data_IF_833740774020
#
_entry.id   IF_833740774020
#
_cell.length_a   1.000
_cell.length_b   1.000
_cell.length_c   1.000
_cell.angle_alpha   90.00
_cell.angle_beta   90.00
_cell.angle_gamma   90.00
#
_symmetry.space_group_name_H-M   'P 1'
#
loop_
_entity.id
_entity.type
_entity.pdbx_description
1 polymer ?
#
# COMPACT_ATOMS: atom_id res chain seq x y z
N UNK A 1 -3.73 47.63 -0.13
CA UNK A 1 -2.52 47.69 -1.62
C UNK A 1 -3.64 46.66 -2.68
N UNK A 2 -3.78 47.49 -3.59
CA UNK A 2 -4.93 46.84 -4.56
C UNK A 2 -4.98 45.08 -5.05
N UNK A 3 -3.81 44.50 -4.91
CA UNK A 3 -3.87 43.13 -5.04
C UNK A 3 -3.40 42.42 -3.40
N UNK A 4 -3.70 42.53 -2.48
CA UNK A 4 -3.78 42.06 -1.14
C UNK A 4 -4.31 40.90 -1.15
N UNK A 5 -5.98 41.38 -1.05
CA UNK A 5 -6.93 40.31 -1.29
C UNK A 5 -6.87 38.94 -2.48
N UNK A 6 -6.45 39.64 -3.64
CA UNK A 6 -6.15 38.94 -4.53
C UNK A 6 -5.08 37.45 -4.62
N UNK A 7 -3.85 38.43 -4.06
CA UNK A 7 -2.88 37.35 -3.46
C UNK A 7 -3.27 36.51 -1.95
N UNK A 8 -4.00 37.08 -1.51
CA UNK A 8 -4.12 36.04 -0.30
C UNK A 8 -5.22 35.24 -0.37
N UNK A 9 -5.72 35.30 -1.53
CA UNK A 9 -6.81 34.53 -1.75
C UNK A 9 -6.39 33.19 -2.64
N UNK A 10 -4.76 33.64 -3.49
CA UNK A 10 -4.24 32.39 -4.39
C UNK A 10 -3.27 32.10 -3.44
N UNK A 11 -2.73 32.44 -2.13
CA UNK A 11 -2.06 31.46 -1.20
C UNK A 11 -2.66 31.11 -0.40
N UNK A 12 -3.96 31.27 -0.30
CA UNK A 12 -4.71 30.34 0.28
C UNK A 12 -4.98 28.96 -0.24
N UNK A 13 -6.02 29.03 -1.52
CA UNK A 13 -5.76 28.01 -2.93
C UNK A 13 -4.29 27.00 -2.87
N UNK A 14 -3.25 27.35 -3.05
CA UNK A 14 -1.83 27.15 -2.99
C UNK A 14 -1.67 25.81 -2.06
N UNK A 15 -2.45 26.45 -0.87
CA UNK A 15 -1.70 26.16 0.65
C UNK A 15 -2.48 24.65 0.66
N UNK A 16 -3.69 25.09 0.32
CA UNK A 16 -4.93 23.99 0.53
C UNK A 16 -4.47 22.95 -0.56
N UNK A 17 -3.86 23.31 -2.02
CA UNK A 17 -3.57 21.93 -2.90
C UNK A 17 -2.18 21.53 -2.57
N UNK A 18 -1.33 22.32 -1.84
CA UNK A 18 0.39 21.50 -1.21
C UNK A 18 -0.09 20.43 0.16
N UNK A 19 -1.34 20.15 1.25
CA UNK A 19 -1.56 20.14 2.15
C UNK A 19 -2.37 18.90 1.26
N UNK A 20 -3.55 18.62 0.62
CA UNK A 20 -4.07 17.62 -0.30
C UNK A 20 -3.20 17.05 -0.97
N UNK A 21 -1.86 17.08 -1.50
CA UNK A 21 -1.05 16.51 -2.41
C UNK A 21 -0.09 15.98 -1.24
N UNK A 22 0.56 16.42 -0.02
CA UNK A 22 0.94 15.06 0.37
C UNK A 22 0.15 14.51 1.21
N UNK A 23 -1.14 14.55 1.42
CA UNK A 23 -1.98 13.34 2.14
C UNK A 23 -2.31 12.39 0.63
N UNK A 24 -2.33 12.87 -0.61
CA UNK A 24 -2.49 12.37 -1.55
C UNK A 24 -1.34 10.92 -1.85
N UNK A 25 -0.12 11.67 -1.85
CA UNK A 25 1.37 10.85 -1.63
C UNK A 25 1.41 10.05 -0.66
N UNK A 26 0.53 10.43 0.64
CA UNK A 26 0.91 8.78 1.53
C UNK A 26 -0.30 8.06 1.26
N UNK A 27 -1.70 8.14 0.47
CA UNK A 27 -2.51 7.60 0.17
C UNK A 27 -1.71 6.89 -0.76
N UNK A 28 -0.84 7.27 -2.14
CA UNK A 28 -0.35 6.40 -2.93
C UNK A 28 0.60 5.34 -2.62
N UNK A 29 1.36 5.76 -1.97
CA UNK A 29 2.44 5.21 -1.26
C UNK A 29 2.01 3.65 -0.39
N UNK A 30 1.08 3.89 0.01
CA UNK A 30 0.76 2.93 1.00
C UNK A 30 -0.48 1.89 0.17
N UNK A 31 -1.21 2.26 -0.49
CA UNK A 31 -1.92 1.63 -1.72
C UNK A 31 -0.92 0.31 -2.30
N UNK A 32 0.23 1.68 -3.02
CA UNK A 32 0.85 0.66 -3.87
C UNK A 32 1.68 -0.62 -3.10
N UNK A 33 2.04 -0.46 -1.81
CA UNK A 33 3.02 -0.97 -0.96
C UNK A 33 1.53 -2.64 -0.82
N UNK A 34 0.20 -2.01 -0.58
CA UNK A 34 -0.24 -3.04 -0.32
C UNK A 34 -1.06 -3.72 -1.74
N UNK A 35 -1.35 -3.07 -2.56
CA UNK A 35 -1.83 -3.65 -3.65
C UNK A 35 -0.57 -5.08 -4.44
N UNK A 36 0.21 -4.85 -4.09
CA UNK A 36 1.15 -5.97 -4.57
C UNK A 36 1.27 -7.55 -3.48
N UNK A 37 0.56 -7.17 -2.82
CA UNK A 37 0.05 -8.00 -1.23
C UNK A 37 -1.25 -8.56 -1.66
N UNK A 38 -2.39 -7.98 -1.85
CA UNK A 38 -4.07 -7.91 -1.87
C UNK A 38 -4.36 -8.36 -2.77
N UNK A 39 -3.79 -7.49 -4.45
CA UNK A 39 -4.42 -8.06 -5.24
C UNK A 39 -3.90 -9.52 -5.79
N UNK A 40 -3.26 -10.36 -5.51
CA UNK A 40 -3.09 -11.51 -6.01
C UNK A 40 -1.90 -12.66 -5.05
N UNK A 41 -1.60 -13.72 -5.32
CA UNK A 41 -1.23 -14.29 -4.42
C UNK A 41 -1.82 -15.52 -3.30
N UNK A 42 -1.00 -15.87 -2.04
CA UNK A 42 -1.47 -17.02 -1.53
C UNK A 42 -1.42 -15.66 -0.22
N UNK A 43 -1.01 -15.06 -0.01
CA UNK A 43 -1.43 -13.67 1.20
C UNK A 43 -3.01 -13.33 1.53
N UNK A 44 -3.42 -13.02 0.19
CA UNK A 44 -4.84 -12.75 -0.04
C UNK A 44 -6.02 -13.95 0.00
N UNK A 45 -5.56 -14.82 0.16
CA UNK A 45 -5.76 -16.11 0.51
C UNK A 45 -6.14 -16.65 1.88
N UNK A 46 -4.87 -16.27 2.72
CA UNK A 46 -4.83 -16.38 3.98
C UNK A 46 -5.35 -14.96 4.80
N UNK A 47 -5.57 -13.96 3.92
CA UNK A 47 -5.90 -12.81 5.01
C UNK A 47 -7.64 -12.26 4.19
N UNK A 48 -8.34 -13.35 3.62
CA UNK A 48 -9.29 -12.86 2.84
C UNK A 48 -10.65 -11.64 3.01
N UNK A 49 -10.39 -10.69 4.64
CA UNK A 49 -11.75 -10.02 4.86
C UNK A 49 -10.93 -8.95 4.65
N UNK A 50 -9.26 -8.74 4.60
CA UNK A 50 -8.23 -7.44 4.51
C UNK A 50 -8.30 -7.75 2.85
N UNK A 51 -8.41 -8.63 1.76
CA UNK A 51 -8.70 -8.72 1.17
C UNK A 51 -9.44 -7.96 0.12
N UNK A 52 -10.58 -8.27 0.76
CA UNK A 52 -12.13 -7.65 0.80
C UNK A 52 -12.52 -6.25 0.77
N UNK A 53 -11.48 -6.05 1.67
CA UNK A 53 -11.74 -4.35 2.29
C UNK A 53 -10.73 -3.58 1.30
N UNK A 54 -9.50 -4.02 0.82
CA UNK A 54 -8.23 -3.29 -0.24
C UNK A 54 -9.28 -3.32 -1.25
N UNK A 55 -10.16 -4.28 -2.13
CA UNK A 55 -10.52 -4.40 -3.47
C UNK A 55 -11.86 -3.15 -3.07
N UNK A 56 -12.23 -2.95 -1.97
CA UNK A 56 -13.10 -1.62 -2.12
C UNK A 56 -12.14 -0.58 -2.29
N UNK A 57 -11.20 -0.35 -1.23
CA UNK A 57 -10.84 0.90 -1.54
C UNK A 57 -10.07 1.42 -3.06
N UNK A 58 -9.35 -0.11 -3.66
CA UNK A 58 -8.85 -0.39 -4.80
C UNK A 58 -9.41 0.63 -5.72
N UNK A 59 -11.10 0.06 -5.55
CA UNK A 59 -12.06 0.70 -6.77
C UNK A 59 -12.71 2.28 -6.74
N UNK A 60 -12.18 2.48 -5.89
CA UNK A 60 -12.92 4.09 -5.15
C UNK A 60 -11.25 4.67 -5.68
N UNK A 61 -9.94 3.97 -5.74
CA UNK A 61 -9.10 4.86 -5.83
C UNK A 61 -8.35 4.84 -7.04
N UNK A 62 -8.65 3.98 -7.87
CA UNK A 62 -8.79 4.00 -9.17
C UNK A 62 -9.40 5.09 -9.93
N UNK A 63 -10.49 5.00 -9.87
CA UNK A 63 -11.83 5.94 -9.76
C UNK A 63 -11.24 7.66 -9.79
N UNK A 64 -10.71 7.68 -8.29
CA UNK A 64 -10.13 9.14 -8.33
C UNK A 64 -9.47 9.57 -9.29
N UNK A 65 -7.99 8.49 -9.31
CA UNK A 65 -7.10 8.82 -10.30
C UNK A 65 -7.66 8.74 -11.82
N UNK A 66 -8.39 8.30 -12.17
CA UNK A 66 -9.01 8.30 -13.22
C UNK A 66 -9.21 9.73 -13.69
N UNK A 67 -10.17 10.08 -12.71
CA UNK A 67 -10.77 11.73 -12.93
C UNK A 67 -10.03 12.63 -12.64
N UNK A 68 -9.00 12.27 -11.87
CA UNK A 68 -8.09 13.28 -11.75
C UNK A 68 -6.81 13.57 -13.34
N UNK A 69 -6.50 12.46 -13.93
CA UNK A 69 -6.19 12.30 -14.98
C UNK A 69 -6.55 13.14 -15.89
N UNK A 70 -8.38 12.82 -16.01
CA UNK A 70 -9.20 13.46 -16.88
C UNK A 70 -9.07 15.15 -16.68
N UNK A 71 -8.76 15.24 -15.52
CA UNK A 71 -8.80 17.11 -15.08
C UNK A 71 -7.70 17.94 -15.68
N UNK A 72 -6.54 17.20 -15.67
CA UNK A 72 -5.11 17.59 -15.96
C UNK A 72 -4.42 18.56 -15.45
N UNK A 73 -5.67 19.66 -14.21
CA UNK A 73 -4.96 20.60 -13.38
C UNK A 73 -4.85 20.30 -12.04
N UNK A 74 -4.14 20.26 -11.58
CA UNK A 74 -4.09 19.67 -9.55
C UNK A 74 -4.31 20.62 -9.04
N UNK A 75 -4.32 21.84 -9.41
CA UNK A 75 -5.20 23.05 -8.30
C UNK A 75 -6.54 22.51 -8.33
N UNK A 76 -7.55 22.73 -9.23
CA UNK A 76 -8.80 21.84 -9.61
C UNK A 76 -8.76 20.83 -9.04
N UNK A 77 -7.98 19.57 -9.44
CA UNK A 77 -7.97 18.64 -9.14
C UNK A 77 -8.44 18.84 -7.46
N UNK A 78 -7.64 18.89 -6.66
CA UNK A 78 -7.37 19.52 -5.23
C UNK A 78 -8.26 20.15 -4.62
N UNK A 79 -9.21 21.17 -5.59
CA UNK A 79 -9.86 21.66 -4.91
C UNK A 79 -11.50 21.23 -5.05
N UNK A 80 -11.43 19.83 -5.45
CA UNK A 80 -12.24 19.14 -5.43
C UNK A 80 -12.72 18.52 -3.93
N UNK A 81 -14.33 19.15 -3.36
CA UNK A 81 -14.25 18.41 -1.96
C UNK A 81 -14.71 17.23 -1.89
N UNK A 82 -15.20 16.36 -2.95
CA UNK A 82 -15.06 14.53 -3.02
C UNK A 82 -13.73 14.00 -2.44
N UNK A 83 -12.86 14.89 -3.27
CA UNK A 83 -11.12 14.55 -3.19
C UNK A 83 -10.91 14.20 -2.22
N UNK A 84 -11.27 16.24 -1.51
CA UNK A 84 -10.77 15.96 -0.20
C UNK A 84 -11.47 15.27 0.85
N UNK A 85 -12.85 14.89 0.83
CA UNK A 85 -13.24 14.19 1.81
C UNK A 85 -12.97 12.52 1.78
N UNK A 86 -13.09 12.01 0.73
CA UNK A 86 -12.46 10.48 0.28
C UNK A 86 -11.25 10.29 0.31
N UNK A 87 -10.00 11.03 0.32
CA UNK A 87 -8.86 10.79 0.71
C UNK A 87 -8.33 10.30 2.49
N UNK A 88 -8.86 11.04 3.05
CA UNK A 88 -9.08 10.88 4.53
C UNK A 88 -9.19 9.29 4.79
N UNK A 89 -10.22 8.99 4.09
CA UNK A 89 -11.11 7.99 4.52
C UNK A 89 -10.39 6.29 3.29
N UNK A 90 -9.89 6.78 2.46
CA UNK A 90 -9.38 6.10 2.19
C UNK A 90 -7.85 5.46 2.87
N UNK A 91 -7.11 6.61 3.64
CA UNK A 91 -5.60 6.77 4.26
C UNK A 91 -5.91 6.24 5.62
N UNK A 92 -7.15 5.83 6.31
CA UNK A 92 -7.70 5.69 7.99
C UNK A 92 -7.95 4.01 7.37
N UNK A 93 -8.28 3.63 5.88
CA UNK A 93 -8.49 2.22 5.81
C UNK A 93 -7.33 1.74 5.48
N UNK A 94 -6.34 1.74 4.59
CA UNK A 94 -5.13 1.51 4.32
C UNK A 94 -4.39 1.21 5.33
N UNK A 95 -4.22 2.39 6.39
CA UNK A 95 -3.51 1.83 7.55
C UNK A 95 -4.10 0.52 8.32
N UNK A 96 -5.29 0.82 8.64
CA UNK A 96 -5.93 -0.19 9.08
C UNK A 96 -5.72 -1.75 8.38
N UNK A 97 -5.92 -1.58 7.10
CA UNK A 97 -5.44 -3.10 6.24
C UNK A 97 -3.53 -3.28 6.62
N UNK A 98 -2.74 -2.26 6.51
CA UNK A 98 -1.17 -2.17 7.48
C UNK A 98 -1.10 -2.93 8.75
N UNK A 99 -1.54 -2.48 9.53
CA UNK A 99 -1.52 -3.10 10.81
C UNK A 99 -2.28 -4.11 11.11
N UNK A 100 -3.11 -4.99 10.14
CA UNK A 100 -3.88 -6.07 10.05
C UNK A 100 -2.65 -6.94 9.10
N UNK A 101 -1.45 -6.59 8.58
CA UNK A 101 -0.87 -6.98 7.34
C UNK A 101 0.43 -6.81 8.18
N UNK A 102 0.84 -6.48 9.23
CA UNK A 102 2.08 -6.62 10.16
C UNK A 102 1.60 -7.27 11.52
N UNK A 103 0.33 -7.83 11.85
CA UNK A 103 0.14 -8.21 13.05
C UNK A 103 0.35 -10.25 12.61
N UNK A 104 -0.06 -10.02 11.20
CA UNK A 104 -0.10 -11.30 10.49
C UNK A 104 1.73 -11.50 9.85
N UNK A 105 2.44 -10.56 9.41
CA UNK A 105 4.04 -11.57 9.68
C UNK A 105 4.20 -11.38 11.00
N UNK A 106 4.21 -10.91 12.07
CA UNK A 106 4.95 -11.30 13.46
C UNK A 106 4.28 -12.80 14.02
N UNK A 107 2.98 -12.83 13.54
CA UNK A 107 2.21 -14.01 13.98
C UNK A 107 3.42 -15.07 13.03
N UNK A 108 3.40 -14.90 11.51
CA UNK A 108 4.49 -15.43 10.77
C UNK A 108 5.65 -16.20 11.65
N UNK A 109 6.39 -14.83 12.20
CA UNK A 109 7.94 -14.64 12.99
C UNK A 109 7.65 -15.50 13.87
N UNK A 110 6.65 -15.30 14.43
CA UNK A 110 6.66 -15.94 15.89
C UNK A 110 6.37 -17.56 15.64
N UNK A 111 5.72 -18.14 14.51
CA UNK A 111 5.77 -19.71 14.43
C UNK A 111 6.97 -20.02 13.76
N UNK A 112 7.61 -19.34 13.31
CA UNK A 112 8.92 -19.61 12.89
C UNK A 112 10.00 -18.56 13.07
N UNK A 113 11.03 -18.42 14.30
CA UNK A 113 11.34 -17.88 14.49
C UNK A 113 12.60 -17.27 13.59
N UNK A 114 12.98 -17.81 12.35
CA UNK A 114 13.88 -17.86 11.31
C UNK A 114 13.79 -16.14 10.61
N UNK A 115 12.37 -16.19 10.48
CA UNK A 115 11.43 -15.41 9.88
C UNK A 115 12.18 -13.34 10.23
N UNK A 116 12.61 -13.62 11.78
CA UNK A 116 13.24 -12.51 12.47
C UNK A 116 14.34 -11.67 11.54
N UNK A 117 15.22 -12.94 10.72
CA UNK A 117 16.61 -12.25 10.07
C UNK A 117 16.02 -11.90 8.46
N UNK A 118 14.69 -11.91 8.53
CA UNK A 118 14.65 -11.05 7.14
C UNK A 118 14.01 -10.11 7.19
N UNK A 119 13.72 -8.95 6.13
CA UNK A 119 13.30 -7.50 6.25
C UNK A 119 11.91 -7.78 5.49
N UNK A 120 10.80 -7.36 6.21
CA UNK A 120 9.13 -7.11 5.62
C UNK A 120 9.19 -7.53 4.19
N UNK A 121 9.40 -6.85 3.29
CA UNK A 121 9.38 -7.39 1.98
C UNK A 121 9.82 -8.31 1.72
N UNK A 122 10.98 -8.96 1.71
CA UNK A 122 11.67 -10.31 1.26
C UNK A 122 10.42 -11.21 2.32
N UNK A 123 9.93 -11.28 3.18
CA UNK A 123 9.28 -11.80 4.13
C UNK A 123 7.82 -12.23 2.97
N UNK A 124 7.36 -11.06 2.86
CA UNK A 124 5.81 -11.15 1.72
C UNK A 124 6.18 -11.61 0.78
N UNK A 125 7.26 -12.25 -0.15
CA UNK A 125 7.97 -12.21 -1.64
C UNK A 125 7.58 -14.00 -0.88
N UNK A 126 8.54 -14.56 0.19
CA UNK A 126 8.63 -15.77 0.66
C UNK A 126 7.08 -16.32 1.04
N UNK A 127 6.38 -15.70 1.83
CA UNK A 127 4.73 -15.75 1.58
C UNK A 127 4.01 -15.75 1.03
N UNK A 128 3.89 -15.06 -0.21
CA UNK A 128 3.87 -14.98 -1.35
C UNK A 128 3.48 -16.26 -2.33
N UNK A 129 4.62 -17.17 -2.38
CA UNK A 129 4.88 -18.03 -3.48
C UNK A 129 5.14 -19.26 -2.64
N UNK A 130 3.94 -19.26 -1.48
CA UNK A 130 4.21 -20.58 -0.18
C UNK A 130 3.81 -21.69 -1.14
N UNK A 131 3.11 -21.69 -2.14
CA UNK A 131 2.37 -22.54 -2.39
C UNK A 131 3.27 -23.32 -3.75
N UNK A 132 4.38 -23.13 -3.84
CA UNK A 132 5.28 -23.80 -4.79
C UNK A 132 7.13 -23.53 -4.36
N UNK A 133 7.33 -24.59 -3.64
CA UNK A 133 8.14 -25.01 -3.47
C UNK A 133 9.30 -25.04 -4.01
N UNK A 134 9.59 -24.75 -5.73
CA UNK A 134 10.47 -24.59 -6.30
C UNK A 134 11.21 -22.99 -6.10
N UNK A 135 9.68 -22.25 -6.39
CA UNK A 135 10.25 -20.66 -5.79
C UNK A 135 10.50 -20.48 -4.72
N UNK A 136 10.63 -21.30 -3.67
CA UNK A 136 11.37 -20.88 -2.64
C UNK A 136 12.76 -20.92 -2.26
N UNK A 137 13.65 -21.50 -3.61
CA UNK A 137 14.37 -21.62 -3.39
C UNK A 137 16.03 -20.50 -3.09
N UNK A 138 15.36 -19.57 -3.54
CA UNK A 138 15.87 -18.49 -3.62
C UNK A 138 15.94 -17.55 -2.21
N UNK A 139 15.21 -18.10 -1.24
CA UNK A 139 14.96 -17.14 0.05
C UNK A 139 16.01 -18.40 1.27
N UNK A 140 16.26 -19.40 0.74
CA UNK A 140 16.99 -20.48 1.55
C UNK A 140 17.85 -20.10 2.25
N UNK A 141 19.01 -19.44 1.18
CA UNK A 141 20.34 -18.97 2.41
C UNK A 141 19.60 -17.56 2.73
N UNK A 142 18.70 -16.85 2.82
CA UNK A 142 18.33 -15.85 3.59
C UNK A 142 18.42 -16.13 5.26
N UNK A 143 17.80 -17.50 4.76
CA UNK A 143 16.96 -17.92 6.61
C UNK A 143 17.99 -18.89 7.36
N UNK A 144 18.50 -19.41 6.32
CA UNK A 144 19.81 -20.48 6.93
C UNK A 144 21.30 -20.54 6.20
N UNK A 145 21.93 -19.82 7.07
CA UNK A 145 23.60 -19.69 7.26
C UNK A 145 24.19 -20.47 5.96
N UNK A 146 24.08 -22.04 6.17
CA UNK A 146 24.86 -23.21 5.38
C UNK A 146 23.77 -23.64 4.87
N UNK A 147 22.90 -23.30 3.72
CA UNK A 147 21.86 -23.85 3.22
C UNK A 147 21.49 -23.18 2.00
N UNK A 148 21.60 -23.07 0.74
CA UNK A 148 21.91 -22.61 -0.30
C UNK A 148 20.94 -23.06 -1.61
N UNK A 149 20.52 -24.39 -1.18
CA UNK A 149 19.49 -24.88 -2.43
C UNK A 149 19.14 -26.28 -1.36
N UNK A 150 17.55 -26.66 -1.69
CA UNK A 150 17.07 -27.99 -1.27
C UNK A 150 16.32 -28.82 -2.01
N UNK A 151 16.76 -29.71 -2.36
CA UNK A 151 15.95 -30.96 -3.53
C UNK A 151 14.13 -31.12 -3.28
N UNK A 152 13.46 -31.15 -3.71
CA UNK A 152 12.27 -30.82 -3.42
C UNK A 152 12.02 -32.68 -4.03
N UNK A 153 11.18 -33.77 -3.33
CA UNK A 153 10.75 -34.68 -4.70
C UNK A 153 9.49 -34.43 -4.80
N UNK A 154 9.09 -34.84 -6.30
CA UNK A 154 8.09 -34.70 -6.75
C UNK A 154 6.33 -35.46 -6.13
#
# INVERSE_FOLDING_TARGET
TPFREAVQAKLTELSYTADTLELWIKVQMLWTSLESVFMGGDIAKQMPMEAKKFSKIDKDWIKIMHRSSEQGNVVMCCSNELLKNTLPVLYAELEKCQKSLDSYLEQKRSRFPRFYFVSNPVLLLILSQGSDPLQMQPYYEKVFDSISRVQHDR
#
